data_IF_595201640266
#
_entry.id   IF_595201640266
#
_cell.length_a   1.000
_cell.length_b   1.000
_cell.length_c   1.000
_cell.angle_alpha   90.00
_cell.angle_beta   90.00
_cell.angle_gamma   90.00
#
_symmetry.space_group_name_H-M   'P 1'
#
loop_
_entity.id
_entity.type
_entity.pdbx_description
1 polymer ?
#
# COMPACT_ATOMS: atom_id res chain seq x y z
N UNK A 1 3.63 10.84 29.68
CA UNK A 1 3.42 11.23 28.05
C UNK A 1 2.54 10.75 27.52
N UNK A 2 1.76 12.20 26.96
CA UNK A 2 0.67 11.84 26.40
C UNK A 2 0.70 12.02 25.00
N UNK A 3 1.47 10.86 23.91
CA UNK A 3 1.03 10.77 23.13
C UNK A 3 -0.06 11.69 22.09
N UNK A 4 -0.17 13.05 22.18
CA UNK A 4 -1.65 13.90 21.35
C UNK A 4 -0.90 13.17 19.70
N UNK A 5 -1.38 13.01 19.37
CA UNK A 5 -1.68 12.56 18.01
C UNK A 5 -2.69 13.44 17.44
N UNK A 6 -1.96 14.39 16.66
CA UNK A 6 -2.43 15.95 16.07
C UNK A 6 -3.00 14.66 14.74
N UNK A 7 -4.32 13.88 14.72
CA UNK A 7 -4.59 13.63 13.40
C UNK A 7 -6.47 14.35 13.25
N UNK A 8 -6.21 14.91 14.04
CA UNK A 8 -8.51 15.51 14.24
C UNK A 8 -8.68 16.44 13.24
N UNK A 9 -7.64 16.91 12.42
CA UNK A 9 -7.85 17.58 11.10
C UNK A 9 -7.55 17.45 9.72
N UNK A 10 -7.42 15.94 9.62
CA UNK A 10 -7.51 15.56 7.93
C UNK A 10 -8.92 14.87 7.58
N UNK A 11 -8.87 15.66 5.74
CA UNK A 11 -10.06 14.88 5.04
C UNK A 11 -9.85 13.26 5.14
N UNK A 12 -11.35 13.25 5.40
CA UNK A 12 -11.38 11.82 5.62
C UNK A 12 -10.69 10.35 3.87
N UNK A 13 -10.39 11.32 3.25
CA UNK A 13 -9.48 10.38 2.05
C UNK A 13 -8.18 10.34 2.81
N UNK A 14 -7.59 11.76 3.26
CA UNK A 14 -6.22 11.80 3.60
C UNK A 14 -5.87 10.40 5.09
N UNK A 15 -6.78 10.40 5.62
CA UNK A 15 -6.82 9.34 6.74
C UNK A 15 -6.78 7.80 6.14
N UNK A 16 -7.45 7.74 5.35
CA UNK A 16 -7.35 6.43 4.37
C UNK A 16 -5.85 6.24 3.93
N UNK A 17 -5.49 7.09 3.11
CA UNK A 17 -4.22 7.26 2.59
C UNK A 17 -3.70 6.48 3.52
N UNK A 18 -2.62 7.35 4.76
CA UNK A 18 -2.48 7.71 6.23
C UNK A 18 -2.47 5.54 6.52
N UNK A 19 -3.46 5.44 6.53
CA UNK A 19 -3.60 4.02 6.92
C UNK A 19 -2.99 3.05 6.20
N UNK A 20 -3.21 2.85 4.88
CA UNK A 20 -3.02 1.89 3.94
C UNK A 20 -1.15 2.53 3.39
N UNK A 21 -0.89 3.60 3.93
CA UNK A 21 0.57 4.05 3.54
C UNK A 21 1.68 3.47 5.09
N UNK A 22 0.99 4.25 5.85
CA UNK A 22 1.71 3.38 7.32
C UNK A 22 1.59 1.62 7.27
N UNK A 23 1.02 1.17 7.33
CA UNK A 23 0.65 -0.33 7.04
C UNK A 23 2.00 -1.04 5.95
N UNK A 24 1.80 -0.58 4.84
CA UNK A 24 2.49 -0.61 3.46
C UNK A 24 3.98 -0.48 4.36
N UNK A 25 4.11 0.42 4.58
CA UNK A 25 5.58 1.07 5.28
C UNK A 25 6.35 -0.04 6.88
N UNK A 26 5.65 -0.80 6.82
CA UNK A 26 5.54 -1.48 7.66
C UNK A 26 7.06 -2.82 7.46
N UNK A 27 7.35 -3.19 8.45
CA UNK A 27 8.60 -4.31 7.83
C UNK A 27 8.39 -5.69 8.60
N UNK A 28 8.57 -6.89 8.16
CA UNK A 28 8.24 -8.11 8.82
C UNK A 28 6.67 -8.30 9.55
N UNK A 29 6.12 -7.52 8.73
CA UNK A 29 4.88 -7.87 9.51
C UNK A 29 3.66 -8.44 9.85
N UNK A 30 4.13 -9.65 9.47
CA UNK A 30 3.34 -10.52 9.49
C UNK A 30 4.23 -11.46 10.96
N UNK A 31 5.32 -10.96 11.34
CA UNK A 31 5.95 -11.66 12.83
C UNK A 31 5.52 -10.89 13.80
N UNK A 32 5.67 -9.11 13.21
CA UNK A 32 5.85 -8.49 14.64
C UNK A 32 4.32 -8.44 14.55
N UNK A 33 3.32 -8.16 13.58
CA UNK A 33 2.21 -7.81 14.28
C UNK A 33 0.99 -8.52 13.60
N UNK A 34 1.22 -9.73 14.03
CA UNK A 34 0.22 -10.86 13.01
C UNK A 34 -0.97 -10.73 13.75
N UNK A 35 -1.52 -10.06 15.02
CA UNK A 35 -2.99 -10.19 14.99
C UNK A 35 -3.66 -8.97 13.78
N UNK A 36 -2.59 -7.68 13.60
CA UNK A 36 -3.38 -6.89 12.88
C UNK A 36 -3.05 -6.99 11.15
N UNK A 37 -2.19 -8.09 11.07
CA UNK A 37 -1.84 -8.58 9.63
C UNK A 37 -3.39 -9.49 9.05
N UNK A 38 -3.24 -10.19 10.43
CA UNK A 38 -4.39 -10.92 10.24
C UNK A 38 -5.87 -10.13 9.88
N UNK A 39 -6.02 -9.25 10.17
CA UNK A 39 -7.66 -8.17 10.68
C UNK A 39 -7.20 -7.38 9.61
N UNK A 40 -6.48 -6.92 9.05
CA UNK A 40 -5.91 -5.73 8.56
C UNK A 40 -7.37 -5.23 7.99
N UNK A 41 -7.86 -5.52 6.89
CA UNK A 41 -9.31 -5.18 6.60
C UNK A 41 -10.39 -4.96 7.40
N UNK A 42 -11.08 -5.75 8.26
CA UNK A 42 -11.70 -5.02 9.40
C UNK A 42 -11.34 -3.90 10.00
N UNK A 43 -9.82 -3.77 10.51
CA UNK A 43 -9.38 -2.65 11.39
C UNK A 43 -9.77 -1.44 10.06
N UNK A 44 -9.13 -2.35 8.95
CA UNK A 44 -9.31 -0.51 8.15
C UNK A 44 -10.87 -0.22 7.78
N UNK A 45 -11.39 -0.97 8.09
CA UNK A 45 -13.07 -0.87 7.82
C UNK A 45 -13.87 0.00 8.94
N UNK A 46 -13.06 -0.60 10.28
CA UNK A 46 -13.60 0.14 11.78
C UNK A 46 -12.98 1.93 11.32
N UNK A 47 -11.46 1.79 11.23
CA UNK A 47 -10.58 2.81 10.94
C UNK A 47 -11.79 3.96 10.16
N UNK A 48 -11.79 3.44 8.81
CA UNK A 48 -12.73 4.39 8.26
C UNK A 48 -13.86 5.27 8.21
N UNK A 49 -14.68 4.05 8.86
CA UNK A 49 -15.65 4.76 9.75
C UNK A 49 -15.78 5.40 10.77
N UNK A 50 -15.07 5.40 11.68
CA UNK A 50 -14.91 6.04 12.61
C UNK A 50 -13.30 5.93 13.55
N UNK A 51 -12.41 6.84 12.92
CA UNK A 51 -11.25 7.06 13.96
C UNK A 51 -10.97 7.25 15.19
N UNK A 52 -12.16 8.01 15.64
CA UNK A 52 -12.09 8.56 16.82
C UNK A 52 -12.40 7.14 17.83
N UNK A 53 -13.55 6.10 17.30
CA UNK A 53 -14.23 4.89 18.15
C UNK A 53 -12.71 3.71 17.92
N UNK A 54 -12.01 3.99 16.65
CA UNK A 54 -10.68 3.33 16.40
C UNK A 54 -10.19 3.13 17.48
N UNK A 55 -9.38 4.75 17.55
CA UNK A 55 -8.53 4.92 18.72
C UNK A 55 -9.26 4.50 20.35
N UNK A 56 -10.07 4.10 20.51
CA UNK A 56 -10.77 4.19 22.03
C UNK A 56 -10.98 2.66 22.37
N UNK A 57 -11.85 1.70 20.81
CA UNK A 57 -11.21 0.17 21.21
C UNK A 57 -10.62 0.01 21.16
N UNK A 58 -9.68 0.19 20.10
CA UNK A 58 -8.07 -0.43 20.18
C UNK A 58 -6.98 0.21 21.19
N UNK A 59 -7.67 0.81 22.46
CA UNK A 59 -6.53 1.52 23.43
C UNK A 59 -5.44 0.74 23.74
N UNK A 60 -5.89 -0.60 24.00
CA UNK A 60 -5.35 -1.62 25.27
C UNK A 60 -4.59 -3.09 24.03
N UNK A 61 -4.93 -2.93 22.55
CA UNK A 61 -4.31 -4.09 22.33
C UNK A 61 -2.98 -3.40 21.75
N UNK A 62 -2.00 -4.10 21.84
CA UNK A 62 -0.24 -3.00 21.90
C UNK A 62 0.22 -3.16 20.20
N UNK A 63 -0.47 -3.94 19.10
CA UNK A 63 -0.62 -4.00 18.03
C UNK A 63 -0.76 -3.18 17.60
N UNK A 64 -2.25 -2.82 17.80
CA UNK A 64 -2.77 -1.58 17.09
C UNK A 64 -2.23 -0.26 17.72
N UNK A 65 -1.89 -0.33 18.65
CA UNK A 65 -1.39 1.22 19.86
C UNK A 65 -0.03 1.37 18.94
N UNK A 66 0.75 0.08 18.88
CA UNK A 66 2.14 0.07 17.88
C UNK A 66 1.70 0.89 16.35
N UNK A 67 0.75 -0.01 15.85
CA UNK A 67 0.25 0.55 14.49
C UNK A 67 0.21 1.81 14.24
N UNK A 68 -0.58 2.42 14.60
CA UNK A 68 -1.44 3.67 15.18
C UNK A 68 0.26 4.61 15.41
N UNK A 69 1.36 4.38 16.38
CA UNK A 69 2.51 5.26 16.78
C UNK A 69 2.97 5.48 15.01
N UNK A 70 2.67 4.48 14.13
CA UNK A 70 3.53 4.57 12.70
C UNK A 70 3.15 5.47 11.82
N UNK A 71 2.11 5.79 11.78
CA UNK A 71 0.87 6.97 11.53
C UNK A 71 1.66 8.41 12.04
N UNK A 72 2.37 8.68 13.17
CA UNK A 72 2.91 9.75 13.72
C UNK A 72 3.61 10.61 12.47
N UNK A 73 4.49 11.46 12.97
CA UNK A 73 5.02 12.26 12.40
C UNK A 73 6.94 11.77 12.68
N UNK A 74 6.91 11.95 14.16
CA UNK A 74 8.08 11.57 15.15
C UNK A 74 8.28 9.82 14.61
N UNK A 75 8.48 9.33 13.71
CA UNK A 75 8.64 7.78 13.71
C UNK A 75 10.20 7.75 13.12
N UNK A 76 10.81 6.29 13.25
CA UNK A 76 12.14 6.17 12.91
C UNK A 76 12.02 6.44 11.51
N UNK A 77 13.22 6.97 10.73
CA UNK A 77 13.68 7.54 9.23
C UNK A 77 13.19 6.69 8.06
N UNK A 78 13.35 5.45 8.66
CA UNK A 78 13.23 4.08 8.13
C UNK A 78 11.56 3.75 7.32
N UNK A 79 11.10 4.03 8.64
CA UNK A 79 9.37 3.77 8.50
C UNK A 79 8.34 4.79 7.70
N UNK A 80 9.58 6.25 8.00
CA UNK A 80 9.08 7.29 7.47
C UNK A 80 9.48 7.31 5.46
N UNK A 81 10.19 6.73 5.37
CA UNK A 81 10.92 7.23 4.02
C UNK A 81 9.92 6.03 3.47
N UNK A 82 9.62 5.15 3.85
CA UNK A 82 8.63 3.67 3.81
C UNK A 82 7.79 4.06 3.17
N UNK A 83 7.12 5.00 4.36
CA UNK A 83 5.29 5.19 3.98
C UNK A 83 5.45 6.78 3.00
N UNK A 84 6.14 7.73 2.98
CA UNK A 84 6.48 8.62 2.13
C UNK A 84 6.29 7.75 0.56
N UNK A 85 7.41 7.07 0.24
CA UNK A 85 6.80 6.38 -0.90
C UNK A 85 5.60 5.87 -0.99
N UNK A 86 5.05 5.07 -0.20
CA UNK A 86 3.48 4.71 -0.27
C UNK A 86 2.34 5.93 -0.39
N UNK A 87 2.65 6.45 0.03
CA UNK A 87 1.54 7.88 -0.03
C UNK A 87 1.56 8.57 -1.47
N UNK A 88 2.92 8.91 -1.53
CA UNK A 88 3.12 9.33 -2.97
C UNK A 88 2.81 8.34 -4.28
N UNK A 89 2.46 6.86 -3.93
CA UNK A 89 2.03 6.36 -5.43
C UNK A 89 0.67 6.66 -5.02
N UNK A 90 -0.20 6.59 -3.91
CA UNK A 90 -1.81 6.52 -3.83
C UNK A 90 -1.82 7.95 -4.05
N UNK A 91 -1.23 8.96 -3.53
CA UNK A 91 -1.63 10.22 -4.27
C UNK A 91 -2.09 10.22 -5.53
N UNK A 92 -0.76 9.71 -6.27
CA UNK A 92 -0.36 9.61 -7.65
C UNK A 92 -1.55 9.23 -8.49
N UNK A 93 -2.81 8.42 -8.05
CA UNK A 93 -3.79 7.47 -8.28
C UNK A 93 -4.95 8.51 -8.73
N UNK A 94 -6.06 8.74 -9.30
CA UNK A 94 -7.23 9.16 -9.64
C UNK A 94 -8.27 8.57 -8.29
N UNK A 95 -9.14 9.28 -7.58
CA UNK A 95 -9.64 9.32 -6.59
C UNK A 95 -10.08 7.62 -6.89
N UNK A 96 -11.10 7.28 -8.50
CA UNK A 96 -11.49 6.44 -8.72
C UNK A 96 -10.50 5.22 -8.63
N UNK A 97 -9.71 5.49 -9.19
CA UNK A 97 -8.22 4.24 -9.46
C UNK A 97 -7.29 4.00 -8.44
N UNK A 98 -7.34 4.88 -7.22
CA UNK A 98 -7.22 4.72 -5.87
C UNK A 98 -8.07 3.87 -4.66
N UNK A 99 -9.34 4.45 -4.69
CA UNK A 99 -10.11 3.10 -3.69
C UNK A 99 -10.21 1.70 -4.92
N UNK A 100 -9.82 1.68 -6.41
CA UNK A 100 -10.01 0.19 -6.81
C UNK A 100 -8.53 -0.31 -6.21
N UNK A 101 -7.56 0.35 -5.78
CA UNK A 101 -6.03 -0.04 -5.74
C UNK A 101 -6.35 -0.72 -4.02
N UNK A 102 -6.94 0.09 -3.23
CA UNK A 102 -7.25 -0.28 -1.97
C UNK A 102 -8.05 -1.26 -1.85
N UNK A 103 -8.87 -1.50 -2.23
CA UNK A 103 -10.33 -2.44 -2.50
C UNK A 103 -8.95 -3.76 -2.98
N UNK A 104 -8.06 -3.81 -4.00
CA UNK A 104 -7.60 -4.98 -4.35
C UNK A 104 -6.73 -5.15 -3.23
N UNK A 105 -5.72 -4.46 -2.90
CA UNK A 105 -4.91 -4.71 -1.86
C UNK A 105 -5.10 -5.41 -0.58
N UNK A 106 -6.38 -4.62 0.19
CA UNK A 106 -7.06 -5.30 0.85
C UNK A 106 -7.38 -6.55 1.24
N UNK A 107 -7.83 -7.21 -0.38
CA UNK A 107 -8.57 -8.10 -0.54
C UNK A 107 -7.19 -9.40 -1.16
N UNK A 108 -5.69 -9.33 -0.68
CA UNK A 108 -4.55 -10.06 -1.05
C UNK A 108 -4.18 -10.83 0.36
N UNK A 109 -3.71 -12.05 0.42
CA UNK A 109 -3.31 -12.86 1.68
C UNK A 109 -1.98 -11.74 1.63
N UNK A 110 -1.56 -11.83 2.60
CA UNK A 110 -0.43 -10.60 3.08
C UNK A 110 0.58 -11.13 2.51
N UNK A 111 1.34 -12.11 2.55
CA UNK A 111 2.29 -12.72 1.31
C UNK A 111 2.65 -11.98 -0.20
N UNK A 112 1.03 -11.60 -0.90
CA UNK A 112 1.01 -11.11 -1.95
C UNK A 112 1.28 -9.54 -1.32
N UNK A 113 0.39 -9.06 -0.65
CA UNK A 113 0.81 -7.49 -0.32
C UNK A 113 2.40 -6.87 0.22
N UNK A 114 3.26 -7.44 0.61
CA UNK A 114 4.55 -7.70 0.98
C UNK A 114 5.31 -7.62 -0.55
N UNK A 115 4.62 -7.68 -1.75
CA UNK A 115 5.29 -8.15 -3.06
C UNK A 115 4.59 -6.43 -3.79
N UNK A 116 3.74 -6.00 -4.03
CA UNK A 116 2.79 -5.37 -4.23
C UNK A 116 3.38 -3.86 -3.57
N UNK A 117 4.33 -4.03 -2.01
CA UNK A 117 4.42 -2.96 -1.43
C UNK A 117 5.74 -2.56 -1.89
N UNK A 118 6.60 -3.83 -1.85
CA UNK A 118 7.86 -3.65 -2.79
C UNK A 118 7.60 -2.91 -4.53
N UNK A 119 7.05 -3.67 -5.19
CA UNK A 119 6.49 -2.48 -6.41
C UNK A 119 6.04 -1.03 -6.15
N UNK A 120 5.15 -1.26 -5.46
CA UNK A 120 4.81 0.73 -5.23
C UNK A 120 6.14 1.72 -4.45
N UNK A 121 6.93 1.11 -3.76
CA UNK A 121 8.10 1.64 -3.48
C UNK A 121 9.24 1.51 -4.43
N UNK A 122 9.36 1.13 -5.50
CA UNK A 122 10.19 0.90 -6.30
C UNK A 122 9.46 1.66 -7.30
N UNK A 123 8.29 1.49 -8.14
CA UNK A 123 7.86 2.70 -8.80
C UNK A 123 8.55 3.53 -8.59
N UNK A 124 7.66 4.65 -7.58
CA UNK A 124 7.91 6.33 -6.75
C UNK A 124 9.38 5.74 -6.83
N UNK A 125 10.86 5.00 -6.87
CA UNK A 125 11.75 5.15 -6.88
C UNK A 125 12.27 5.57 -8.45
N UNK A 126 11.61 5.28 -9.53
CA UNK A 126 11.59 5.18 -10.75
C UNK A 126 11.44 6.05 -11.28
N UNK A 127 10.13 6.73 -10.57
CA UNK A 127 9.11 7.60 -11.14
C UNK A 127 9.87 8.96 -11.47
N UNK A 128 10.52 9.16 -12.06
CA UNK A 128 11.66 10.39 -12.63
C UNK A 128 11.64 10.00 -14.08
N UNK A 129 12.20 11.33 -14.88
CA UNK A 129 12.38 11.33 -16.58
C UNK A 129 13.77 10.40 -16.87
N UNK A 130 13.34 9.52 -17.86
CA UNK A 130 14.34 8.63 -17.93
C UNK A 130 14.04 9.15 -19.84
N UNK A 131 15.43 8.60 -20.40
CA UNK A 131 15.92 8.87 -21.60
C UNK A 131 16.15 7.48 -22.77
N UNK A 132 15.25 6.39 -22.41
CA UNK A 132 15.50 5.38 -22.80
C UNK A 132 14.33 4.80 -22.85
N UNK A 133 14.17 3.99 -23.96
CA UNK A 133 12.85 3.09 -24.04
C UNK A 133 12.54 1.59 -23.72
N UNK A 134 12.01 1.37 -23.00
CA UNK A 134 12.02 -0.11 -22.71
C UNK A 134 11.14 -1.07 -23.42
N UNK A 135 11.36 -1.80 -23.40
CA UNK A 135 11.30 -3.39 -24.44
C UNK A 135 9.62 -3.56 -24.20
N UNK A 136 8.69 -3.28 -24.84
CA UNK A 136 7.12 -3.79 -24.37
C UNK A 136 7.09 -5.34 -23.60
N UNK A 137 6.29 -5.96 -22.79
CA UNK A 137 6.61 -7.17 -22.09
C UNK A 137 4.89 -7.26 -21.66
N UNK A 138 4.53 -8.20 -22.71
CA UNK A 138 2.65 -8.40 -22.47
C UNK A 138 3.15 -9.96 -21.45
N UNK A 139 3.06 -10.08 -20.35
CA UNK A 139 2.50 -10.49 -18.86
C UNK A 139 1.67 -10.36 -18.13
N UNK A 140 0.84 -9.79 -18.37
CA UNK A 140 -0.25 -8.90 -17.47
C UNK A 140 -0.27 -7.51 -16.92
N UNK A 141 1.12 -6.87 -16.73
CA UNK A 141 1.64 -6.12 -16.44
C UNK A 141 0.75 -4.57 -17.53
N UNK A 142 0.74 -5.34 -18.45
CA UNK A 142 0.62 -3.77 -19.59
C UNK A 142 -1.49 -3.48 -18.83
N UNK A 143 -1.77 -4.73 -18.64
CA UNK A 143 -3.24 -4.86 -17.97
C UNK A 143 -3.60 -3.99 -16.48
N UNK A 144 -2.08 -4.31 -15.45
CA UNK A 144 -1.98 -3.46 -14.17
C UNK A 144 -1.97 -2.11 -14.84
N UNK A 145 -1.07 -1.22 -15.37
CA UNK A 145 -0.72 -0.36 -15.99
C UNK A 145 -1.75 0.30 -16.64
N UNK A 146 -2.65 0.11 -17.28
CA UNK A 146 -3.56 0.45 -17.58
C UNK A 146 -4.65 0.54 -16.94
N UNK A 147 -5.22 -0.12 -16.12
CA UNK A 147 -6.45 -0.29 -15.52
C UNK A 147 -5.41 1.03 -14.41
N UNK A 148 -4.84 1.08 -13.55
CA UNK A 148 -4.33 2.37 -12.64
C UNK A 148 -3.68 3.79 -13.56
N UNK A 149 -3.89 3.42 -14.58
CA UNK A 149 -3.35 4.88 -15.42
C UNK A 149 -1.70 4.76 -15.12
N UNK A 150 -0.65 3.45 -14.68
CA UNK A 150 0.34 4.52 -13.87
C UNK A 150 1.21 4.72 -15.81
N UNK A 151 2.35 5.30 -15.33
CA UNK A 151 3.47 5.56 -16.39
C UNK A 151 4.07 4.13 -16.48
N UNK A 152 4.46 3.80 -17.76
CA UNK A 152 5.04 2.62 -18.67
C UNK A 152 6.32 2.55 -17.80
N UNK A 153 7.21 3.52 -18.12
CA UNK A 153 8.38 3.28 -17.69
C UNK A 153 9.00 2.48 -16.18
N UNK A 154 8.21 3.59 -15.08
CA UNK A 154 8.54 3.22 -13.42
C UNK A 154 7.67 2.08 -13.02
N UNK A 155 6.70 1.69 -14.36
CA UNK A 155 6.43 -0.15 -13.92
C UNK A 155 6.84 -0.75 -14.10
N UNK A 156 7.52 -0.72 -15.17
CA UNK A 156 8.61 -1.14 -16.24
C UNK A 156 9.74 -1.56 -15.14
N UNK A 157 10.13 -0.64 -14.87
CA UNK A 157 11.62 -0.88 -13.68
C UNK A 157 11.09 -1.71 -12.56
N UNK A 158 10.08 -0.91 -11.68
CA UNK A 158 9.78 -1.54 -10.77
C UNK A 158 9.27 -3.12 -11.21
N UNK A 159 8.93 -3.40 -11.67
CA UNK A 159 8.78 -4.83 -12.34
C UNK A 159 9.78 -5.91 -12.18
N UNK A 160 11.20 -4.94 -12.64
CA UNK A 160 12.27 -5.33 -13.42
C UNK A 160 13.32 -5.61 -12.18
N UNK A 161 12.76 -4.60 -11.01
CA UNK A 161 13.83 -4.71 -9.87
C UNK A 161 13.89 -5.97 -9.42
N UNK A 162 12.78 -7.09 -9.31
CA UNK A 162 12.18 -8.02 -8.39
C UNK A 162 13.52 -9.30 -8.93
N UNK A 163 13.43 -10.03 -8.19
CA UNK A 163 14.16 -11.34 -8.76
C UNK A 163 13.04 -12.15 -9.40
N UNK A 164 13.94 -13.41 -9.91
CA UNK A 164 13.11 -14.11 -10.82
C UNK A 164 11.84 -15.13 -9.90
N UNK A 165 11.98 -15.39 -8.94
CA UNK A 165 10.90 -15.50 -8.15
C UNK A 165 9.65 -14.61 -7.82
N UNK A 166 9.98 -13.60 -7.08
CA UNK A 166 9.08 -12.04 -6.92
C UNK A 166 8.76 -11.77 -8.38
N UNK A 167 9.13 -11.73 -9.36
CA UNK A 167 8.32 -11.64 -10.91
C UNK A 167 6.79 -12.56 -11.41
N UNK A 168 7.52 -13.34 -10.68
CA UNK A 168 6.68 -14.78 -11.29
C UNK A 168 5.54 -14.51 -10.40
N UNK A 169 5.61 -14.26 -8.69
CA UNK A 169 4.82 -13.86 -7.96
C UNK A 169 3.89 -12.74 -7.80
N UNK A 170 4.40 -11.35 -8.79
CA UNK A 170 3.82 -10.44 -8.66
C UNK A 170 2.90 -10.61 -10.40
N UNK A 171 3.46 -11.57 -10.98
CA UNK A 171 2.59 -12.25 -12.66
C UNK A 171 1.31 -12.48 -12.01
N UNK A 172 1.47 -13.93 -11.15
CA UNK A 172 0.20 -14.14 -10.52
C UNK A 172 -0.62 -13.41 -9.47
N UNK A 173 -0.22 -12.75 -8.76
CA UNK A 173 -1.24 -11.32 -8.35
C UNK A 173 -1.98 -10.63 -9.41
N UNK A 174 -1.30 -10.11 -10.50
CA UNK A 174 -2.14 -9.15 -11.04
C UNK A 174 -2.60 -9.91 -12.27
N UNK A 175 -2.36 -11.23 -12.72
CA UNK A 175 -3.59 -11.92 -13.55
C UNK A 175 -4.79 -12.39 -12.56
N UNK A 176 -4.50 -12.38 -10.94
CA UNK A 176 -6.07 -12.67 -10.72
C UNK A 176 -6.56 -11.62 -10.31
N UNK A 177 -6.03 -10.20 -10.31
CA UNK A 177 -7.08 -9.24 -10.46
C UNK A 177 -7.62 -9.22 -11.37
N UNK A 178 -6.77 -9.23 -12.77
CA UNK A 178 -7.94 -9.14 -13.96
C UNK A 178 -8.66 -9.68 -13.96
N UNK A 179 -8.82 -11.42 -14.11
CA UNK A 179 -9.99 -12.09 -13.61
C UNK A 179 -11.27 -11.67 -12.57
N UNK A 180 -10.92 -10.86 -12.26
CA UNK A 180 -12.08 -10.55 -11.12
C UNK A 180 -12.59 -8.62 -11.65
N UNK A 181 -12.10 -8.31 -12.50
CA UNK A 181 -12.11 -6.98 -13.22
C UNK A 181 -13.27 -7.24 -14.52
N UNK A 182 -12.87 -8.80 -15.16
CA UNK A 182 -13.90 -9.00 -16.20
C UNK A 182 -15.73 -9.29 -15.73
N UNK A 183 -15.70 -9.67 -14.51
CA UNK A 183 -17.28 -9.80 -13.99
C UNK A 183 -17.78 -8.52 -13.15
N UNK A 184 -17.28 -7.66 -13.30
CA UNK A 184 -18.16 -6.29 -12.89
C UNK A 184 -18.15 -5.08 -14.03
#
# INVERSE_FOLDING_TARGET
MTFQFHFYEFPDETKIILFISSFMALFNRKKIFPYLTKNVLILFELFSKSWKNFFSEFKNKWEIKRFISFMGKDIHPFFLARRTLAESFINNLSPKNRSKFINFYLSLPEKDREIIDIFVRNYVRYNRKWEFDIPLISNGLNNFIETYKLPKIPSYLSFFSFDKKERKKFQKIIIRMNKISNFC
#
